data_IF_679686036547
#
_entry.id   IF_679686036547
#
_cell.length_a   1.000
_cell.length_b   1.000
_cell.length_c   1.000
_cell.angle_alpha   90.00
_cell.angle_beta   90.00
_cell.angle_gamma   90.00
#
_symmetry.space_group_name_H-M   'P 1'
#
loop_
_entity.id
_entity.type
_entity.pdbx_description
1 polymer ?
#
# COMPACT_ATOMS: atom_id res chain seq x y z
N UNK A 1 -1.52 28.82 -15.97
CA UNK A 1 -2.21 28.92 -14.88
C UNK A 1 -2.27 30.34 -14.81
N UNK A 2 -3.84 30.70 -13.84
CA UNK A 2 -3.98 32.11 -13.70
C UNK A 2 -3.32 32.85 -12.97
N UNK A 3 -2.66 34.19 -13.18
CA UNK A 3 -2.24 34.86 -11.54
C UNK A 3 -2.85 35.24 -10.12
N UNK A 4 -4.39 34.67 -10.06
CA UNK A 4 -4.64 34.31 -8.93
C UNK A 4 -3.99 32.96 -8.24
N UNK A 5 -4.24 31.48 -8.85
CA UNK A 5 -3.85 30.89 -8.90
C UNK A 5 -1.98 30.70 -8.22
N UNK A 6 -1.27 31.33 -9.70
CA UNK A 6 -0.08 31.77 -9.00
C UNK A 6 0.23 32.04 -7.39
N UNK A 7 -0.55 33.56 -6.76
CA UNK A 7 -0.31 33.79 -6.01
C UNK A 7 -0.50 33.08 -4.85
N UNK A 8 -1.64 32.18 -4.83
CA UNK A 8 -2.43 31.00 -4.39
C UNK A 8 -1.32 30.41 -3.78
N UNK A 9 -0.33 29.82 -4.96
CA UNK A 9 -0.06 28.48 -4.77
C UNK A 9 1.46 28.74 -3.66
N UNK A 10 1.84 30.19 -4.70
CA UNK A 10 3.19 30.88 -3.46
C UNK A 10 2.85 31.19 -1.86
N UNK A 11 1.84 31.73 -1.48
CA UNK A 11 0.79 31.57 -0.65
C UNK A 11 1.08 30.27 0.21
N UNK A 12 0.63 29.10 -0.55
CA UNK A 12 0.72 27.93 0.07
C UNK A 12 1.74 27.43 0.39
N UNK A 13 3.16 27.97 -0.73
CA UNK A 13 4.46 27.09 -0.23
C UNK A 13 5.14 27.97 1.11
N UNK A 14 5.01 29.27 1.32
CA UNK A 14 5.13 29.53 2.37
C UNK A 14 4.47 29.02 3.82
N UNK A 15 3.03 28.96 3.54
CA UNK A 15 2.46 28.38 4.70
C UNK A 15 2.89 27.12 5.05
N UNK A 16 3.82 25.93 3.77
CA UNK A 16 4.03 24.66 4.20
C UNK A 16 6.17 24.67 4.78
N UNK A 17 6.29 25.87 4.84
CA UNK A 17 7.49 26.20 5.35
C UNK A 17 8.43 25.53 4.40
N UNK A 18 8.48 25.65 3.07
CA UNK A 18 9.43 24.41 1.60
C UNK A 18 10.90 25.40 2.46
N UNK A 19 11.62 24.93 2.49
CA UNK A 19 13.44 25.17 2.05
C UNK A 19 13.78 25.90 0.52
N UNK A 20 12.61 24.88 -0.22
CA UNK A 20 13.52 25.55 -2.21
C UNK A 20 11.96 26.10 -2.50
N UNK A 21 11.79 27.15 -2.33
CA UNK A 21 10.35 27.98 -2.42
C UNK A 21 10.48 27.90 -4.37
N UNK A 22 11.16 28.37 -4.57
CA UNK A 22 11.30 28.95 -6.50
C UNK A 22 11.37 27.33 -7.10
N UNK A 23 12.31 26.23 -6.74
CA UNK A 23 12.04 24.96 -7.39
C UNK A 23 10.88 24.58 -6.78
N UNK A 24 10.46 23.95 -5.76
CA UNK A 24 8.99 23.84 -5.20
C UNK A 24 7.59 24.44 -6.31
N UNK A 25 7.78 25.37 -6.44
CA UNK A 25 6.98 26.42 -7.55
C UNK A 25 6.81 25.88 -9.05
N UNK A 26 8.22 26.01 -9.14
CA UNK A 26 8.52 25.57 -11.07
C UNK A 26 7.86 24.16 -11.26
N UNK A 27 8.09 23.35 -10.14
CA UNK A 27 7.63 21.75 -10.42
C UNK A 27 6.10 21.82 -10.16
N UNK A 28 5.51 22.30 -8.71
CA UNK A 28 4.40 22.17 -8.92
C UNK A 28 3.26 23.15 -9.93
N UNK A 29 3.99 24.43 -10.61
CA UNK A 29 3.04 24.92 -11.78
C UNK A 29 3.06 24.45 -12.85
N UNK A 30 4.35 23.76 -13.37
CA UNK A 30 4.37 22.82 -14.37
C UNK A 30 3.35 21.01 -14.03
N UNK A 31 3.10 20.78 -13.31
CA UNK A 31 1.82 19.87 -12.57
C UNK A 31 0.69 20.43 -12.78
N UNK A 32 0.25 21.65 -12.42
CA UNK A 32 -1.08 22.32 -12.52
C UNK A 32 -1.62 23.10 -13.59
N UNK A 33 -0.28 23.04 -14.64
CA UNK A 33 -0.34 23.41 -16.27
C UNK A 33 -0.96 21.97 -16.86
N UNK A 34 -0.36 20.76 -16.36
CA UNK A 34 -0.44 19.47 -17.24
C UNK A 34 -2.07 19.01 -16.99
N UNK A 35 -2.03 18.79 -15.10
CA UNK A 35 -3.43 18.06 -14.90
C UNK A 35 -4.38 18.99 -14.14
N UNK A 36 -5.29 19.20 -14.50
CA UNK A 36 -6.15 20.64 -14.24
C UNK A 36 -7.20 20.33 -12.96
N UNK A 37 -7.17 18.86 -12.87
CA UNK A 37 -8.10 18.30 -11.99
C UNK A 37 -7.55 18.39 -10.34
N UNK A 38 -6.45 18.16 -10.07
CA UNK A 38 -5.32 18.45 -9.31
C UNK A 38 -5.79 19.84 -8.73
N UNK A 39 -5.79 20.50 -7.31
CA UNK A 39 -5.79 21.15 -6.74
C UNK A 39 -4.60 21.53 -5.36
N UNK A 40 -3.90 22.66 -5.38
CA UNK A 40 -3.26 23.10 -4.47
C UNK A 40 -3.61 22.89 -2.99
N UNK A 41 -3.27 22.58 -2.25
CA UNK A 41 -3.76 22.66 -0.52
C UNK A 41 -2.73 22.49 0.67
N UNK A 42 -2.93 22.58 1.72
CA UNK A 42 -2.40 22.33 2.72
C UNK A 42 -3.36 20.95 3.98
N UNK A 43 -2.46 20.33 3.66
CA UNK A 43 -3.45 18.78 4.69
C UNK A 43 -2.03 18.32 5.98
N UNK A 44 -2.98 17.76 6.88
CA UNK A 44 -1.87 17.30 7.62
C UNK A 44 -1.47 15.57 7.25
N UNK A 45 -0.43 15.24 7.48
CA UNK A 45 -0.09 14.43 7.23
C UNK A 45 0.94 13.77 8.44
N UNK A 46 0.55 11.97 8.47
CA UNK A 46 0.80 11.68 9.60
C UNK A 46 1.94 10.56 9.35
N UNK A 47 3.34 10.84 9.62
CA UNK A 47 4.62 10.19 9.17
C UNK A 47 4.39 8.53 10.15
N UNK A 48 4.81 7.90 10.06
CA UNK A 48 4.63 6.11 10.44
C UNK A 48 5.44 6.42 11.76
N UNK A 49 6.07 7.47 12.07
CA UNK A 49 6.86 7.76 13.77
C UNK A 49 5.41 8.42 14.89
N UNK A 50 4.32 8.64 14.10
CA UNK A 50 3.40 9.58 14.55
C UNK A 50 3.60 11.33 14.41
N UNK A 51 4.67 11.83 13.99
CA UNK A 51 4.43 12.77 13.84
C UNK A 51 3.53 13.40 12.75
N UNK A 52 2.80 14.69 13.23
CA UNK A 52 2.06 15.44 12.13
C UNK A 52 2.79 16.31 11.48
N UNK A 53 2.61 16.57 10.27
CA UNK A 53 3.26 17.98 9.85
C UNK A 53 2.06 18.13 8.51
N UNK A 54 1.68 19.89 8.33
CA UNK A 54 1.55 20.43 7.88
C UNK A 54 2.24 20.18 6.60
N UNK A 55 1.90 19.31 5.28
CA UNK A 55 2.28 19.46 3.72
C UNK A 55 1.44 20.32 2.69
N UNK A 56 1.95 20.67 2.27
CA UNK A 56 1.20 21.28 0.88
C UNK A 56 1.01 20.11 0.36
N UNK A 57 -0.15 19.52 -0.38
CA UNK A 57 -0.73 18.80 -0.91
C UNK A 57 -0.98 18.79 -2.58
N UNK A 58 -0.94 18.52 -3.45
CA UNK A 58 -2.15 18.03 -4.74
C UNK A 58 -3.05 17.16 -4.78
N UNK A 59 -4.59 17.49 -4.46
CA UNK A 59 -5.29 17.03 -4.11
C UNK A 59 -6.34 16.86 -5.38
N UNK A 60 -6.85 15.77 -6.11
CA UNK A 60 -7.55 15.48 -7.31
C UNK A 60 -8.03 14.49 -7.73
N UNK A 61 -8.01 14.77 -9.18
CA UNK A 61 -8.01 13.33 -9.87
C UNK A 61 -6.76 13.16 -11.45
N UNK A 62 -6.18 12.16 -11.61
CA UNK A 62 -5.88 11.65 -12.75
C UNK A 62 -6.25 11.22 -14.00
N UNK A 63 -6.36 11.19 -15.40
CA UNK A 63 -7.28 10.37 -15.71
C UNK A 63 -6.92 9.61 -16.27
N UNK A 64 -7.30 7.96 -16.59
CA UNK A 64 -6.69 7.17 -17.37
C UNK A 64 -7.55 6.65 -18.02
N UNK A 65 -7.18 5.49 -19.16
CA UNK A 65 -7.86 4.47 -20.19
C UNK A 65 -7.31 3.33 -19.78
N UNK A 66 -9.11 2.45 -19.37
CA UNK A 66 -8.18 1.15 -19.07
C UNK A 66 -9.73 0.19 -19.30
N UNK A 67 -9.20 -0.94 -19.68
CA UNK A 67 -10.20 -1.63 -20.47
C UNK A 67 -11.21 -0.93 -21.49
N UNK A 68 -10.77 -0.02 -22.28
CA UNK A 68 -11.78 0.51 -22.98
C UNK A 68 -12.12 1.74 -22.26
N UNK A 69 -12.44 2.41 -21.21
CA UNK A 69 -12.87 3.09 -21.08
C UNK A 69 -11.93 4.08 -20.22
N UNK A 70 -12.62 5.80 -20.05
CA UNK A 70 -12.07 6.57 -19.75
C UNK A 70 -12.53 6.53 -18.33
N UNK A 71 -11.39 6.60 -16.93
CA UNK A 71 -11.74 7.00 -15.54
C UNK A 71 -10.59 8.27 -15.16
N UNK A 72 -11.56 8.78 -13.65
CA UNK A 72 -10.75 9.71 -13.03
C UNK A 72 -10.40 9.62 -11.87
N UNK A 73 -9.49 8.84 -11.33
CA UNK A 73 -8.61 7.63 -10.65
C UNK A 73 -8.18 9.00 -9.45
N UNK A 74 -8.89 9.20 -7.80
CA UNK A 74 -9.01 10.72 -6.98
C UNK A 74 -6.94 9.90 -6.68
N UNK A 75 -6.06 10.90 -6.56
CA UNK A 75 -4.85 10.84 -6.06
C UNK A 75 -4.90 12.17 -4.67
N UNK A 76 -3.89 12.10 -4.05
CA UNK A 76 -2.94 13.17 -3.44
C UNK A 76 -1.74 12.75 -2.85
N UNK A 77 -1.45 13.75 -2.85
CA UNK A 77 0.34 13.55 -3.47
C UNK A 77 0.55 14.53 -2.43
N UNK A 78 1.34 14.09 -0.98
CA UNK A 78 2.22 14.99 0.30
C UNK A 78 3.45 15.52 -0.10
N UNK A 79 3.92 16.99 -0.33
CA UNK A 79 5.16 17.51 -0.23
C UNK A 79 5.50 18.01 0.85
N UNK A 80 6.95 17.23 0.91
CA UNK A 80 7.96 17.86 2.31
C UNK A 80 8.02 19.26 1.95
N UNK A 81 9.11 19.89 3.25
CA UNK A 81 9.43 20.71 3.42
C UNK A 81 10.93 20.88 2.35
N UNK A 82 11.62 19.51 2.15
CA UNK A 82 12.33 19.45 1.41
C UNK A 82 12.55 19.30 -0.23
N UNK A 83 10.88 19.23 -0.53
CA UNK A 83 10.59 19.18 -2.16
C UNK A 83 11.28 20.06 -2.64
N UNK A 84 11.95 20.14 -4.34
CA UNK A 84 11.51 18.80 -4.71
C UNK A 84 13.59 17.60 -4.62
N UNK A 85 14.25 18.33 -3.76
CA UNK A 85 15.16 17.61 -3.42
C UNK A 85 14.43 16.30 -3.00
N UNK A 86 13.69 16.02 -2.38
CA UNK A 86 12.85 14.56 -2.01
C UNK A 86 11.70 14.48 -2.78
N UNK A 87 11.20 13.15 -2.90
CA UNK A 87 10.11 13.34 -4.25
C UNK A 87 8.99 13.22 -2.80
N UNK A 88 7.62 13.53 -3.34
CA UNK A 88 6.65 13.50 -3.02
C UNK A 88 5.89 11.70 -2.17
N UNK A 89 5.03 11.94 -1.25
CA UNK A 89 4.54 10.98 -0.99
C UNK A 89 2.70 10.46 -1.64
N UNK A 90 2.52 9.49 -2.22
CA UNK A 90 1.38 9.60 -3.06
C UNK A 90 0.21 8.32 -2.37
N UNK A 91 -0.78 8.97 -2.94
CA UNK A 91 -1.64 7.39 -2.19
C UNK A 91 -2.78 8.18 -3.38
N UNK A 92 -3.79 6.98 -3.69
CA UNK A 92 -5.00 7.07 -4.33
C UNK A 92 -5.79 7.24 -3.23
N UNK A 93 -6.93 8.39 -3.11
CA UNK A 93 -7.81 8.23 -2.21
C UNK A 93 -9.45 8.13 -3.06
N UNK A 94 -9.58 6.66 -2.55
CA UNK A 94 -11.16 6.26 -3.00
C UNK A 94 -12.26 6.97 -2.77
N UNK A 95 -13.47 7.48 -3.21
CA UNK A 95 -14.62 7.77 -3.12
C UNK A 95 -15.27 6.65 -2.27
N UNK A 96 -16.40 7.08 -1.65
CA UNK A 96 -17.70 5.76 -0.81
C UNK A 96 -17.92 5.11 -1.51
N UNK A 97 -17.92 4.85 -2.58
CA UNK A 97 -18.01 3.85 -3.75
C UNK A 97 -16.92 3.02 -4.36
N UNK A 98 -15.74 3.40 -3.88
CA UNK A 98 -14.27 3.14 -4.58
C UNK A 98 -14.23 2.50 -3.30
N UNK A 99 -13.12 0.79 -3.30
CA UNK A 99 -12.07 0.37 -2.94
C UNK A 99 -11.22 -0.04 -3.57
N UNK A 100 -10.14 0.27 -2.68
CA UNK A 100 -8.33 -0.18 -2.83
C UNK A 100 -8.37 -1.58 -3.63
N UNK A 101 -7.76 -1.99 -4.38
CA UNK A 101 -7.21 -3.25 -4.98
C UNK A 101 -6.05 -3.26 -5.19
N UNK A 102 -5.44 -3.67 -3.92
CA UNK A 102 -3.85 -3.74 -3.80
C UNK A 102 -3.35 -4.26 -4.89
N UNK A 103 -1.92 -3.95 -5.32
CA UNK A 103 -1.23 -4.68 -6.52
C UNK A 103 0.61 -4.34 -5.88
N UNK A 104 1.68 -4.39 -6.92
CA UNK A 104 2.72 -3.98 -6.75
C UNK A 104 3.00 -2.89 -6.48
N UNK A 105 2.29 -2.01 -6.98
CA UNK A 105 2.13 -0.69 -7.05
C UNK A 105 1.28 0.61 -5.93
N UNK A 106 0.62 -0.40 -5.25
CA UNK A 106 -0.87 0.23 -4.35
C UNK A 106 -0.76 -0.47 -3.36
N UNK A 107 -0.15 -0.35 -2.02
CA UNK A 107 -0.72 -1.04 -1.20
C UNK A 107 -2.42 -0.66 -0.78
N UNK A 108 -2.65 -1.40 0.58
CA UNK A 108 -4.02 -1.91 1.17
C UNK A 108 -4.20 -0.25 1.85
N UNK A 109 -3.28 0.35 2.14
CA UNK A 109 -3.72 1.62 2.68
C UNK A 109 -3.85 2.39 1.59
N UNK A 110 -3.46 2.39 0.51
CA UNK A 110 -3.38 3.04 -0.83
C UNK A 110 -2.24 3.81 -1.21
N UNK A 111 -1.57 4.09 -0.84
CA UNK A 111 -0.26 4.13 -0.66
C UNK A 111 0.52 3.64 -2.02
N UNK A 112 1.51 4.98 -3.12
CA UNK A 112 1.54 3.85 -4.52
C UNK A 112 3.39 3.84 -4.02
N UNK A 113 3.54 2.76 -4.36
CA UNK A 113 5.38 2.74 -4.95
C UNK A 113 5.52 2.75 -5.78
N UNK A 114 6.49 3.39 -6.60
CA UNK A 114 6.77 3.53 -7.69
C UNK A 114 8.68 3.08 -8.21
N UNK A 115 9.29 2.12 -8.78
CA UNK A 115 10.84 2.83 -9.09
C UNK A 115 11.19 4.34 -9.55
N UNK A 116 10.35 5.21 -9.81
CA UNK A 116 10.49 6.60 -10.10
C UNK A 116 10.11 7.37 -8.81
N UNK A 117 9.56 7.15 -7.56
CA UNK A 117 10.04 7.21 -6.55
C UNK A 117 10.68 6.35 -5.78
N UNK A 118 11.28 5.34 -5.69
CA UNK A 118 12.52 4.94 -4.96
C UNK A 118 13.68 5.70 -5.93
N UNK A 119 13.71 6.14 -6.99
CA UNK A 119 14.86 6.59 -7.17
C UNK A 119 15.17 7.98 -7.77
N UNK A 120 13.88 8.62 -7.25
CA UNK A 120 13.80 10.08 -7.27
C UNK A 120 15.60 11.11 -7.00
N UNK A 121 15.44 11.94 -7.88
CA UNK A 121 16.65 12.77 -7.97
C UNK A 121 16.49 14.30 -8.79
N UNK A 122 15.82 15.31 -8.02
CA UNK A 122 15.83 16.41 -8.69
C UNK A 122 17.56 17.06 -9.01
N UNK A 123 17.71 17.06 -10.37
CA UNK A 123 16.61 17.58 -11.46
C UNK A 123 15.87 16.83 -12.61
N UNK A 124 16.49 15.70 -12.30
CA UNK A 124 16.40 14.84 -13.53
C UNK A 124 15.08 13.78 -13.30
N UNK A 125 14.28 13.83 -11.95
CA UNK A 125 12.98 13.29 -11.82
C UNK A 125 11.90 15.03 -11.16
N UNK A 126 11.11 14.66 -11.78
CA UNK A 126 9.60 16.02 -11.32
C UNK A 126 8.56 15.64 -11.14
N UNK A 127 7.52 16.14 -10.76
CA UNK A 127 6.46 15.52 -10.49
C UNK A 127 5.45 15.43 -11.67
N UNK A 128 5.82 16.13 -12.47
CA UNK A 128 5.14 15.80 -13.51
C UNK A 128 5.27 14.78 -14.66
N UNK A 129 6.41 13.96 -14.71
CA UNK A 129 6.83 12.99 -14.67
C UNK A 129 6.50 11.43 -13.74
N UNK A 130 6.35 12.31 -12.36
CA UNK A 130 5.48 10.99 -11.91
C UNK A 130 4.34 10.78 -11.83
N UNK A 131 3.82 11.34 -12.19
CA UNK A 131 1.96 11.54 -12.64
C UNK A 131 2.03 10.96 -14.17
N UNK A 132 2.46 10.77 -14.81
CA UNK A 132 2.69 10.32 -16.47
C UNK A 132 3.01 8.71 -15.80
N UNK A 133 4.22 8.32 -15.14
CA UNK A 133 4.25 6.89 -14.70
C UNK A 133 3.61 6.72 -13.89
N UNK A 134 2.14 7.26 -12.96
CA UNK A 134 1.68 6.50 -12.24
C UNK A 134 0.04 6.13 -12.85
N UNK A 135 0.32 7.32 -14.15
CA UNK A 135 -1.15 6.97 -15.17
C UNK A 135 -0.35 6.52 -16.17
N UNK A 136 0.22 5.66 -16.54
CA UNK A 136 0.66 4.80 -17.17
C UNK A 136 0.68 3.30 -16.33
N UNK A 137 0.80 3.20 -14.63
CA UNK A 137 0.98 2.29 -14.34
C UNK A 137 -0.45 1.79 -13.91
N UNK A 138 -1.44 2.90 -13.57
CA UNK A 138 -2.82 2.89 -13.63
C UNK A 138 -3.88 2.19 -14.81
N UNK A 139 -3.01 2.23 -15.86
CA UNK A 139 -3.91 1.96 -16.97
C UNK A 139 -3.02 0.57 -17.42
N UNK A 140 -2.28 0.03 -16.86
CA UNK A 140 -2.21 -1.72 -16.64
C UNK A 140 -2.71 -2.54 -15.72
N UNK A 141 -3.12 -2.10 -13.95
CA UNK A 141 -3.64 -2.24 -13.74
C UNK A 141 -4.28 -1.02 -12.38
N UNK A 142 -5.44 -0.59 -12.87
CA UNK A 142 -6.31 0.40 -12.20
C UNK A 142 -6.09 0.17 -10.25
N UNK A 143 -6.08 1.23 -9.64
CA UNK A 143 -5.71 0.71 -8.52
C UNK A 143 -7.10 0.90 -7.69
N UNK A 144 -8.55 1.18 -8.06
CA UNK A 144 -9.85 0.81 -7.46
C UNK A 144 -10.76 0.69 -8.06
N UNK A 145 -11.64 -0.16 -7.49
CA UNK A 145 -12.84 -0.59 -8.11
C UNK A 145 -14.18 -0.46 -7.06
N UNK A 146 -14.96 -0.01 -8.58
CA UNK A 146 -16.30 0.86 -7.64
C UNK A 146 -17.40 -0.63 -6.82
N UNK A 147 -17.58 -0.47 -5.78
CA UNK A 147 -18.58 -1.35 -5.19
C UNK A 147 -20.30 -0.59 -5.12
N UNK A 148 -21.02 -1.61 -5.44
CA UNK A 148 -22.42 -1.38 -5.78
C UNK A 148 -22.63 -1.87 -4.76
N UNK A 149 -23.25 -0.71 -3.51
CA UNK A 149 -24.04 -1.08 -2.52
C UNK A 149 -25.35 -2.01 -3.04
N UNK A 150 -25.12 -3.22 -2.55
CA UNK A 150 -26.68 -3.51 -2.67
C UNK A 150 -28.19 -2.77 -2.67
N UNK A 151 -28.67 -1.96 -2.97
CA UNK A 151 -29.91 -1.42 -2.45
C UNK A 151 -30.43 -2.82 -1.53
N UNK A 152 -31.01 -2.00 -0.04
CA UNK A 152 -31.70 -2.84 0.56
C UNK A 152 -33.06 -2.96 -0.38
N UNK A 153 -33.96 -3.94 -0.68
CA UNK A 153 -34.86 -4.15 -1.37
C UNK A 153 -35.29 -4.78 0.30
N UNK A 154 -35.75 -3.53 1.10
CA UNK A 154 -36.99 -3.37 1.65
C UNK A 154 -38.24 -3.94 1.12
N UNK A 155 -38.56 -5.33 0.72
CA UNK A 155 -39.33 -5.76 -0.04
C UNK A 155 -41.08 -5.52 0.53
N UNK A 156 -41.22 -4.38 0.51
CA UNK A 156 -43.05 -3.65 0.60
C UNK A 156 -43.50 -4.40 -0.36
N UNK A 157 -44.44 -5.82 -0.24
CA UNK A 157 -45.02 -6.42 -1.25
C UNK A 157 -46.38 -4.98 -1.76
N UNK A 158 -45.60 -4.38 -3.07
CA UNK A 158 -47.07 -3.73 -3.34
C UNK A 158 -47.08 -3.83 -5.01
N UNK A 159 -47.69 -4.89 -5.36
CA UNK A 159 -47.84 -5.18 -6.54
C UNK A 159 -48.40 -3.89 -7.48
N UNK A 160 -47.80 -2.90 -8.43
CA UNK A 160 -48.22 -2.62 -9.71
C UNK A 160 -47.45 -2.55 -10.89
N UNK A 161 -47.35 -3.00 -11.63
CA UNK A 161 -46.66 -3.21 -12.99
C UNK A 161 -46.93 -1.62 -13.69
N UNK A 162 -45.25 -1.13 -14.28
CA UNK A 162 -45.52 -0.89 -15.61
C UNK A 162 -43.86 -0.90 -15.98
N UNK A 163 -43.53 -1.05 -16.98
CA UNK A 163 -42.25 -0.61 -17.28
C UNK A 163 -42.10 0.35 -17.93
N UNK A 164 -41.00 1.11 -17.97
CA UNK A 164 -40.58 2.65 -18.71
C UNK A 164 -38.94 2.25 -18.66
N UNK A 165 -38.74 2.72 -20.13
CA UNK A 165 -37.36 2.45 -20.65
C UNK A 165 -37.09 4.31 -20.57
N UNK A 166 -36.00 4.55 -20.93
CA UNK A 166 -35.36 6.02 -20.90
C UNK A 166 -35.98 7.04 -22.44
N UNK A 167 -36.56 7.91 -22.02
CA UNK A 167 -36.82 8.80 -23.05
C UNK A 167 -35.62 9.99 -24.11
N UNK A 168 -35.85 9.56 -25.18
CA UNK A 168 -35.15 10.37 -26.25
C UNK A 168 -36.21 11.07 -27.32
N UNK A 169 -36.13 12.79 -27.50
CA UNK A 169 -37.02 13.61 -27.57
C UNK A 169 -37.44 13.33 -29.18
N UNK A 170 -38.83 13.66 -29.43
CA UNK A 170 -39.47 14.06 -30.07
C UNK A 170 -39.69 14.12 -31.58
N UNK A 171 -40.62 13.74 -32.55
CA UNK A 171 -40.64 13.69 -33.86
C UNK A 171 -41.75 14.71 -34.63
N UNK A 172 -42.13 15.30 -35.25
CA UNK A 172 -43.45 15.78 -35.76
C UNK A 172 -43.39 15.56 -37.34
N UNK A 173 -44.95 15.22 -38.03
CA UNK A 173 -45.11 14.56 -38.73
C UNK A 173 -46.12 14.29 -40.18
N UNK A 174 -46.24 13.00 -41.00
CA UNK A 174 -47.48 12.54 -41.86
C UNK A 174 -47.50 11.68 -41.77
N UNK A 175 -48.87 11.24 -42.17
CA UNK A 175 -49.29 10.14 -42.48
C UNK A 175 -49.57 8.92 -43.55
N UNK A 176 -49.73 7.54 -43.83
CA UNK A 176 -50.02 6.77 -44.18
C UNK A 176 -50.45 5.02 -43.93
N UNK A 177 -51.59 4.61 -44.59
CA UNK A 177 -52.18 3.40 -44.39
C UNK A 177 -51.37 1.75 -44.66
N UNK A 178 -51.41 0.76 -43.43
CA UNK A 178 -52.40 -0.64 -44.37
C UNK A 178 -52.77 -1.68 -42.80
N UNK A 179 -53.02 -2.41 -42.91
CA UNK A 179 -52.87 -3.47 -41.91
C UNK A 179 -52.98 -4.88 -42.70
N UNK A 180 -52.08 -5.62 -41.61
CA UNK A 180 -51.39 -6.94 -42.29
C UNK A 180 -52.03 -8.36 -40.70
N UNK A 181 -52.86 -8.69 -40.87
CA UNK A 181 -53.14 -9.94 -39.94
C UNK A 181 -52.26 -11.53 -40.31
N UNK A 182 -51.99 -11.86 -38.82
CA UNK A 182 -51.60 -13.49 -38.89
C UNK A 182 -51.12 -14.26 -37.46
N UNK A 183 -51.23 -15.09 -37.48
CA UNK A 183 -51.88 -15.29 -36.03
C UNK A 183 -50.43 -16.31 -34.76
N UNK A 184 -51.11 -16.66 -34.00
CA UNK A 184 -50.04 -17.33 -32.55
C UNK A 184 -50.04 -18.82 -32.78
N UNK A 185 -49.03 -19.54 -32.48
CA UNK A 185 -48.52 -20.16 -32.72
C UNK A 185 -48.13 -21.06 -31.18
N UNK A 186 -48.42 -21.96 -30.31
CA UNK A 186 -47.76 -22.30 -29.47
C UNK A 186 -46.80 -23.60 -29.64
N UNK A 187 -45.55 -23.82 -28.69
CA UNK A 187 -44.94 -25.02 -28.05
C UNK A 187 -44.02 -24.57 -27.46
N UNK A 188 -44.09 -25.20 -26.53
CA UNK A 188 -43.19 -26.32 -25.55
C UNK A 188 -42.10 -26.93 -26.38
N UNK A 189 -41.34 -27.35 -25.41
CA UNK A 189 -40.29 -28.35 -25.27
C UNK A 189 -38.57 -27.86 -24.49
N UNK A 190 -37.67 -28.54 -23.60
CA UNK A 190 -37.48 -29.78 -22.73
C UNK A 190 -36.30 -29.36 -21.71
N UNK A 191 -36.02 -29.89 -20.97
CA UNK A 191 -34.82 -29.91 -20.40
C UNK A 191 -33.93 -30.41 -20.64
N UNK A 192 -32.91 -29.86 -20.18
CA UNK A 192 -31.31 -30.04 -21.32
C UNK A 192 -30.60 -31.35 -20.15
N UNK A 193 -29.80 -32.01 -20.54
CA UNK A 193 -29.01 -33.50 -20.10
C UNK A 193 -27.81 -33.12 -19.38
N UNK A 194 -27.80 -33.33 -18.32
CA UNK A 194 -26.63 -33.24 -17.95
C UNK A 194 -25.28 -34.20 -18.58
N UNK A 195 -24.39 -33.68 -18.72
CA UNK A 195 -23.03 -34.14 -19.30
C UNK A 195 -21.98 -34.44 -18.24
N UNK A 196 -21.41 -35.65 -17.90
CA UNK A 196 -20.65 -36.56 -17.19
C UNK A 196 -19.60 -35.94 -17.57
N UNK A 197 -18.68 -35.75 -16.66
CA UNK A 197 -17.11 -35.87 -17.01
C UNK A 197 -16.31 -37.10 -16.52
N UNK A 198 -15.01 -37.66 -17.10
CA UNK A 198 -14.83 -38.74 -16.93
C UNK A 198 -13.40 -38.18 -16.15
N UNK A 199 -13.44 -38.77 -15.48
CA UNK A 199 -12.14 -38.79 -14.29
C UNK A 199 -11.09 -39.75 -14.83
N UNK A 200 -9.96 -38.97 -14.97
CA UNK A 200 -8.57 -39.90 -15.36
C UNK A 200 -7.24 -39.47 -14.22
N UNK A 201 -7.38 -40.19 -13.54
CA UNK A 201 -6.20 -39.83 -12.54
C UNK A 201 -4.92 -40.61 -12.47
N UNK A 202 -3.94 -40.26 -13.05
CA UNK A 202 -2.55 -41.06 -13.07
C UNK A 202 -1.87 -41.33 -11.57
N UNK A 203 -1.53 -42.27 -11.93
CA UNK A 203 -0.80 -42.87 -10.24
C UNK A 203 0.45 -42.69 -9.95
N UNK A 204 1.01 -41.78 -9.13
CA UNK A 204 1.95 -41.75 -8.05
C UNK A 204 2.28 -42.56 -6.94
N UNK A 205 3.84 -42.81 -6.78
CA UNK A 205 4.13 -43.75 -6.00
C UNK A 205 4.48 -43.73 -4.79
N UNK A 206 4.09 -44.73 -3.74
CA UNK A 206 4.01 -44.84 -2.26
C UNK A 206 5.14 -44.84 -1.69
N UNK A 207 5.52 -43.77 -0.73
CA UNK A 207 6.44 -43.97 -0.12
C UNK A 207 6.12 -43.34 1.19
N UNK A 208 5.67 -44.47 2.59
CA UNK A 208 6.04 -44.27 3.71
C UNK A 208 5.59 -43.57 4.70
N UNK A 209 4.40 -43.40 5.64
CA UNK A 209 3.74 -42.65 6.58
C UNK A 209 4.79 -41.80 7.43
N UNK A 210 4.00 -40.72 7.94
CA UNK A 210 4.63 -40.15 9.11
C UNK A 210 3.19 -39.73 9.42
N UNK A 211 2.56 -39.70 10.77
CA UNK A 211 1.47 -39.00 11.83
C UNK A 211 1.24 -37.76 11.67
N UNK A 212 0.18 -37.29 11.75
CA UNK A 212 -0.23 -35.96 11.76
C UNK A 212 -0.21 -35.13 12.98
N UNK A 213 0.23 -33.70 12.88
CA UNK A 213 0.66 -32.74 14.34
C UNK A 213 -0.16 -32.75 15.31
N UNK A 214 0.09 -32.86 16.61
CA UNK A 214 -0.11 -33.02 18.09
C UNK A 214 -0.53 -30.97 18.10
N UNK A 215 -1.52 -30.75 18.66
CA UNK A 215 -1.33 -29.05 19.04
C UNK A 215 -0.83 -28.87 20.08
N UNK A 216 0.51 -28.08 20.72
CA UNK A 216 0.78 -28.19 21.67
C UNK A 216 0.85 -26.58 21.71
N UNK A 217 0.10 -26.22 22.79
CA UNK A 217 0.04 -25.03 23.83
C UNK A 217 1.28 -24.82 24.56
N UNK A 218 1.76 -23.94 24.79
CA UNK A 218 3.30 -23.28 24.71
C UNK A 218 2.81 -22.95 26.86
N UNK A 219 3.27 -24.05 27.64
CA UNK A 219 3.20 -23.71 29.05
C UNK A 219 4.29 -22.91 29.29
N UNK A 220 4.51 -21.94 29.96
CA UNK A 220 5.30 -20.95 30.49
C UNK A 220 6.45 -21.49 31.82
N UNK A 221 7.36 -21.21 31.39
CA UNK A 221 8.64 -21.92 32.42
C UNK A 221 8.69 -20.96 33.59
N UNK A 222 9.13 -21.93 34.73
CA UNK A 222 8.84 -21.13 35.95
C UNK A 222 10.22 -20.43 36.34
N UNK A 223 9.93 -19.24 37.05
CA UNK A 223 11.24 -18.43 37.17
C UNK A 223 11.80 -18.54 38.38
N UNK A 224 13.27 -18.29 38.25
CA UNK A 224 14.34 -18.39 39.00
C UNK A 224 14.31 -17.89 40.22
N UNK A 225 14.49 -18.11 41.20
CA UNK A 225 14.14 -17.92 42.68
C UNK A 225 15.83 -16.84 43.21
N UNK A 226 15.68 -15.76 42.85
CA UNK A 226 17.02 -15.03 43.11
C UNK A 226 16.97 -14.72 44.82
N UNK A 227 17.72 -15.28 45.48
CA UNK A 227 18.22 -14.69 46.82
C UNK A 227 18.85 -13.41 46.73
N UNK A 228 17.72 -12.51 47.47
CA UNK A 228 18.26 -10.97 47.82
C UNK A 228 18.80 -10.88 49.16
N UNK A 229 20.07 -11.08 49.65
CA UNK A 229 21.36 -10.72 50.59
C UNK A 229 20.34 -9.31 51.15
N UNK A 230 20.15 -9.42 52.29
CA UNK A 230 19.85 -8.19 52.95
C UNK A 230 20.92 -7.39 53.38
N UNK A 231 21.19 -6.20 53.12
CA UNK A 231 21.66 -5.61 53.61
C UNK A 231 21.32 -4.46 54.56
N UNK A 232 21.47 -4.76 55.90
CA UNK A 232 21.53 -3.95 56.99
C UNK A 232 21.75 -2.45 56.93
N UNK A 233 21.41 -1.46 56.50
CA UNK A 233 21.62 -0.40 56.70
C UNK A 233 20.25 0.36 57.77
N UNK A 234 20.80 0.76 59.09
CA UNK A 234 19.89 1.83 60.26
C UNK A 234 19.97 2.82 60.17
N UNK A 235 19.00 3.49 60.03
CA UNK A 235 18.81 5.17 60.54
C UNK A 235 18.23 4.48 62.09
N UNK A 236 18.92 5.20 62.83
CA UNK A 236 18.80 5.20 64.09
C UNK A 236 17.24 7.18 64.06
N UNK A 237 16.22 6.25 64.49
CA UNK A 237 15.68 7.89 65.10
C UNK A 237 14.36 7.29 66.26
N UNK A 238 14.41 8.45 67.14
CA UNK A 238 14.19 8.34 68.43
C UNK A 238 12.83 8.05 68.42
N UNK A 239 12.61 7.33 69.71
CA UNK A 239 10.93 7.01 70.20
C UNK A 239 9.82 8.09 70.35
N UNK A 240 9.03 8.34 69.64
CA UNK A 240 7.88 8.94 70.56
C UNK A 240 6.45 9.00 69.63
N UNK A 241 5.78 7.53 69.83
CA UNK A 241 4.27 7.48 71.19
C UNK A 241 2.85 7.55 70.26
N UNK A 242 2.84 6.49 70.74
CA UNK A 242 0.61 6.48 70.45
C UNK A 242 0.26 6.40 68.84
N UNK A 243 0.26 5.03 68.89
CA UNK A 243 -1.11 4.14 68.76
C UNK A 243 -1.94 4.44 68.63
N UNK A 244 -2.56 3.71 67.17
CA UNK A 244 -4.44 3.96 66.84
C UNK A 244 -4.46 2.54 65.69
N UNK A 245 -4.83 1.71 65.27
CA UNK A 245 -5.55 1.70 64.20
C UNK A 245 -5.94 1.93 63.14
N UNK A 246 -5.40 2.19 62.05
CA UNK A 246 -6.15 1.97 60.37
C UNK A 246 -5.27 1.76 59.50
N UNK A 247 -5.91 0.15 58.35
CA UNK A 247 -5.77 0.11 56.85
C UNK A 247 -5.94 1.17 56.11
N UNK A 248 -4.74 2.37 56.35
CA UNK A 248 -4.95 3.51 55.45
C UNK A 248 -3.84 3.23 54.57
N UNK A 249 -3.80 2.95 53.80
CA UNK A 249 -2.55 3.32 52.71
C UNK A 249 -2.03 4.67 52.79
N UNK A 250 -0.78 5.09 53.87
CA UNK A 250 0.11 6.09 53.56
C UNK A 250 0.57 6.86 52.34
N UNK A 251 -0.12 8.06 52.54
CA UNK A 251 0.73 9.00 50.90
C UNK A 251 1.43 8.55 50.44
N UNK A 252 2.70 8.12 51.32
CA UNK A 252 4.13 8.14 50.72
C UNK A 252 4.02 6.55 50.12
N UNK A 253 3.71 5.76 50.43
CA UNK A 253 3.15 4.50 49.42
C UNK A 253 2.99 4.54 48.02
N UNK A 254 1.70 5.49 47.98
CA UNK A 254 1.14 5.66 47.17
C UNK A 254 2.01 6.54 45.95
N UNK A 255 2.43 7.05 46.76
CA UNK A 255 3.22 7.86 45.56
C UNK A 255 4.71 7.37 45.42
N UNK A 256 5.12 6.24 46.23
CA UNK A 256 6.91 5.83 45.90
C UNK A 256 6.01 4.72 44.62
N UNK A 257 4.56 4.21 44.85
CA UNK A 257 3.84 2.90 43.95
C UNK A 257 3.89 4.13 42.11
N UNK A 258 3.20 4.51 42.13
CA UNK A 258 3.35 6.23 41.26
C UNK A 258 4.33 5.80 40.55
N UNK A 259 5.39 6.57 41.44
CA UNK A 259 6.66 7.00 40.67
C UNK A 259 6.98 5.56 40.18
N UNK A 260 7.47 4.94 40.93
CA UNK A 260 7.90 3.57 40.18
C UNK A 260 7.27 3.14 38.96
N UNK A 261 5.45 3.31 38.59
CA UNK A 261 5.24 2.45 37.45
C UNK A 261 5.44 3.68 36.76
N UNK A 262 5.67 5.02 36.98
CA UNK A 262 5.68 6.20 35.91
C UNK A 262 7.18 5.20 35.05
N UNK A 263 8.13 5.35 35.86
CA UNK A 263 9.29 4.75 35.49
C UNK A 263 9.77 3.94 35.13
N UNK A 264 8.82 2.42 35.35
CA UNK A 264 8.99 1.20 34.74
C UNK A 264 8.08 1.24 33.39
N UNK A 265 7.00 2.40 33.07
CA UNK A 265 6.20 2.61 31.83
C UNK A 265 7.17 2.96 31.18
N UNK A 266 7.79 4.30 31.37
CA UNK A 266 9.05 4.97 30.79
C UNK A 266 10.19 4.14 30.40
N UNK A 267 10.76 2.83 31.03
CA UNK A 267 11.37 1.80 30.39
C UNK A 267 10.88 1.47 29.62
N UNK A 268 9.63 0.47 29.91
CA UNK A 268 9.47 -0.39 28.82
C UNK A 268 8.95 0.23 26.74
N UNK A 269 8.35 1.58 27.58
CA UNK A 269 8.43 1.83 25.93
C UNK A 269 9.47 2.71 25.47
N UNK A 270 10.98 3.24 26.37
CA UNK A 270 11.93 3.26 25.57
C UNK A 270 12.56 1.95 24.62
N UNK A 271 12.39 0.84 25.88
CA UNK A 271 12.47 -0.40 25.04
C UNK A 271 12.09 -1.17 23.73
N UNK A 272 10.46 -0.72 24.25
CA UNK A 272 9.61 -1.40 22.93
C UNK A 272 10.06 -0.44 21.63
N UNK A 273 10.73 1.18 22.31
CA UNK A 273 11.25 1.73 20.71
C UNK A 273 12.11 1.30 20.04
N UNK A 274 13.58 0.59 21.14
CA UNK A 274 14.94 0.32 20.76
C UNK A 274 14.76 -1.00 19.80
N UNK A 275 14.02 -2.19 20.25
CA UNK A 275 13.88 -3.48 20.21
C UNK A 275 13.58 -3.59 18.89
N UNK A 276 12.40 -3.43 18.79
CA UNK A 276 11.43 -3.82 17.50
C UNK A 276 12.71 -3.00 15.82
N UNK A 277 12.98 -1.73 15.55
CA UNK A 277 13.82 -1.39 15.10
C UNK A 277 15.19 -1.85 15.02
N UNK A 278 16.02 -2.21 16.27
CA UNK A 278 17.05 -2.85 15.89
C UNK A 278 17.41 -4.10 15.48
N UNK A 279 15.54 -4.93 15.60
CA UNK A 279 15.71 -6.35 15.17
C UNK A 279 15.21 -6.47 13.75
N UNK A 280 14.34 -5.34 12.67
CA UNK A 280 14.04 -4.78 11.80
C UNK A 280 15.54 -4.42 11.11
N UNK A 281 16.42 -3.66 11.95
CA UNK A 281 17.60 -2.84 10.88
C UNK A 281 18.41 -4.37 10.97
N UNK A 282 18.79 -5.50 11.82
CA UNK A 282 19.66 -6.39 11.51
C UNK A 282 19.22 -7.52 10.45
N UNK A 283 17.63 -7.88 10.06
CA UNK A 283 17.01 -8.58 9.34
C UNK A 283 17.46 -7.26 8.15
N UNK A 284 17.08 -6.58 7.59
CA UNK A 284 17.40 -5.89 6.64
C UNK A 284 19.24 -5.87 6.63
N UNK A 285 19.76 -5.55 7.20
CA UNK A 285 21.50 -6.14 6.92
C UNK A 285 21.78 -7.61 6.25
N UNK A 286 21.25 -8.48 6.91
CA UNK A 286 21.32 -9.82 6.59
C UNK A 286 20.40 -10.03 5.63
N UNK A 287 19.40 -8.92 4.85
CA UNK A 287 19.10 -9.47 3.68
C UNK A 287 20.01 -8.83 2.66
N UNK A 288 20.60 -7.41 3.13
CA UNK A 288 21.44 -7.02 1.93
C UNK A 288 23.07 -7.79 1.90
N UNK A 289 23.29 -8.48 2.86
CA UNK A 289 24.59 -9.49 2.51
C UNK A 289 24.07 -10.14 1.95
N UNK A 290 23.18 -11.30 1.47
CA UNK A 290 22.34 -12.37 0.86
C UNK A 290 22.28 -11.42 -0.34
N UNK A 291 21.62 -10.70 -0.73
CA UNK A 291 21.58 -10.08 -1.99
C UNK A 291 22.67 -9.34 -2.62
N UNK A 292 23.72 -9.25 -1.79
CA UNK A 292 25.45 -8.97 -2.40
C UNK A 292 25.87 -10.19 -2.53
N UNK A 293 25.74 -11.32 -1.91
CA UNK A 293 26.23 -12.87 -2.19
C UNK A 293 25.67 -13.01 -3.45
N UNK A 294 24.32 -12.91 -3.67
CA UNK A 294 23.56 -13.21 -4.65
C UNK A 294 23.40 -12.48 -6.22
N UNK A 295 24.28 -11.07 -6.03
CA UNK A 295 24.67 -9.90 -7.31
C UNK A 295 26.62 -11.01 -7.28
N UNK A 296 27.06 -11.42 -7.05
CA UNK A 296 28.50 -11.96 -6.86
C UNK A 296 28.35 -13.39 -7.05
N UNK A 297 27.75 -13.77 -7.25
CA UNK A 297 27.60 -15.21 -8.03
C UNK A 297 27.14 -15.17 -9.47
N UNK A 298 25.42 -13.84 -9.33
CA UNK A 298 25.62 -14.14 -10.50
C UNK A 298 26.46 -13.37 -11.90
N UNK A 299 27.25 -12.29 -11.20
CA UNK A 299 28.82 -11.81 -12.07
C UNK A 299 29.54 -12.91 -12.14
N UNK A 300 30.04 -13.86 -11.78
CA UNK A 300 30.78 -15.56 -11.71
C UNK A 300 29.97 -16.24 -12.86
N UNK A 301 28.64 -16.29 -12.75
CA UNK A 301 28.35 -17.04 -13.92
C UNK A 301 28.05 -16.56 -15.08
N UNK A 302 28.21 -14.93 -15.16
CA UNK A 302 27.87 -14.00 -16.31
C UNK A 302 29.56 -14.38 -16.69
N UNK A 303 30.23 -14.02 -16.16
CA UNK A 303 31.94 -14.42 -16.63
C UNK A 303 32.30 -15.94 -16.75
N UNK A 304 31.21 -16.91 -16.43
CA UNK A 304 31.84 -17.75 -16.98
C UNK A 304 31.16 -18.38 -18.20
N UNK A 305 29.79 -17.73 -18.62
CA UNK A 305 29.28 -17.79 -19.76
C UNK A 305 30.26 -17.26 -20.93
N UNK A 306 30.76 -16.06 -20.41
CA UNK A 306 31.56 -15.51 -21.66
C UNK A 306 32.68 -16.33 -21.45
N UNK A 307 33.65 -16.90 -21.34
CA UNK A 307 34.91 -17.74 -21.31
C UNK A 307 34.40 -18.91 -21.91
N UNK A 308 32.85 -19.63 -21.45
CA UNK A 308 32.35 -20.87 -22.49
C UNK A 308 32.30 -20.15 -23.91
N UNK A 309 31.56 -18.64 -23.83
CA UNK A 309 31.59 -18.63 -25.20
C UNK A 309 32.54 -18.28 -26.30
N UNK A 310 33.78 -17.85 -25.37
CA UNK A 310 35.04 -17.35 -26.70
C UNK A 310 35.48 -19.30 -26.73
N UNK A 311 35.77 -19.79 -25.61
CA UNK A 311 36.26 -21.10 -26.29
C UNK A 311 35.77 -21.70 -26.61
N UNK A 312 34.44 -21.70 -27.26
CA UNK A 312 33.20 -22.50 -28.60
C UNK A 312 33.63 -21.89 -29.31
N UNK A 313 33.81 -20.34 -29.78
CA UNK A 313 34.12 -19.34 -31.01
C UNK A 313 35.58 -19.94 -31.06
N UNK A 314 36.65 -20.00 -30.04
CA UNK A 314 37.62 -20.50 -30.51
C UNK A 314 37.92 -21.90 -31.15
N UNK A 315 37.01 -23.05 -30.62
CA UNK A 315 37.36 -24.30 -31.02
C UNK A 315 36.70 -24.26 -32.30
N UNK A 316 35.23 -23.89 -32.60
CA UNK A 316 34.64 -23.28 -34.04
C UNK A 316 35.55 -22.99 -34.91
N UNK A 317 36.88 -21.89 -34.53
CA UNK A 317 37.83 -21.55 -35.45
C UNK A 317 38.69 -22.12 -35.72
N UNK A 318 39.05 -23.21 -34.80
CA UNK A 318 40.18 -24.06 -35.36
C UNK A 318 39.44 -25.07 -36.20
N UNK A 319 38.45 -25.42 -36.18
CA UNK A 319 37.81 -26.14 -37.01
C UNK A 319 37.66 -25.75 -38.41
N UNK A 320 36.82 -24.67 -38.62
CA UNK A 320 36.65 -23.47 -39.72
C UNK A 320 38.48 -23.61 -40.93
N UNK A 321 39.12 -23.59 -39.69
CA UNK A 321 40.66 -23.51 -40.64
C UNK A 321 41.06 -25.10 -40.81
N UNK A 322 41.02 -25.94 -40.28
CA UNK A 322 40.96 -27.20 -40.79
C UNK A 322 40.05 -27.85 -41.53
N UNK A 323 38.89 -27.37 -41.64
CA UNK A 323 37.70 -27.54 -42.86
C UNK A 323 38.44 -26.97 -44.08
N UNK A 324 39.10 -25.97 -44.40
CA UNK A 324 39.69 -25.03 -45.36
C UNK A 324 41.22 -26.28 -45.87
N UNK A 325 41.85 -26.82 -45.37
CA UNK A 325 43.56 -27.36 -45.48
C UNK A 325 42.89 -28.86 -46.08
N UNK A 326 41.72 -29.20 -46.34
CA UNK A 326 41.40 -30.82 -46.84
C UNK A 326 40.38 -30.23 -48.15
#
# INVERSE_FOLDING_TARGET
MSPQADRDLTSLIRRARMKFCNEAKEDLVNVLNNFKDLKPDISNFTFGDGINKNCLTLDGTIPIHYKGGNYHIPVILYFLDNHPYMGPHCYVKPTQNMRIKPSKVVDSAGRIYLPYLSEWQYPNYDTAGLLQVITISFQEKCPVYTVVSPANNSSSNNNHSTSQQPPYPCSNPTPNAYPSVSPPYPSVDPPYPTVEHPSNLMPQPNVGGFPAPTHYQPVPPPYPSVERSSISANPTALSTGYGYSNSTIQPTHIRASLLSAVEDKIRQKVRNKIEIPFAELQSVDANLRDLHSGKQKLREMMESITRDQQELDRILGVYTVFFKLF
#
